data_IF_685559305457
#
_entry.id   IF_685559305457
#
_cell.length_a   1.000
_cell.length_b   1.000
_cell.length_c   1.000
_cell.angle_alpha   90.00
_cell.angle_beta   90.00
_cell.angle_gamma   90.00
#
_symmetry.space_group_name_H-M   'P 1'
#
loop_
_entity.id
_entity.type
_entity.pdbx_description
1 polymer ?
#
# COMPACT_ATOMS: atom_id res chain seq x y z
N UNK A 1 9.30 -6.60 23.34
CA UNK A 1 9.15 -7.03 22.11
C UNK A 1 7.90 -6.32 21.57
N UNK A 2 8.27 -6.38 19.77
CA UNK A 2 7.48 -5.28 18.74
C UNK A 2 7.20 -6.21 17.73
N UNK A 3 5.73 -6.34 17.29
CA UNK A 3 5.51 -7.06 15.98
C UNK A 3 4.56 -5.92 15.18
N UNK A 4 4.95 -6.04 13.49
CA UNK A 4 4.01 -5.71 12.87
C UNK A 4 3.63 -7.05 12.17
N UNK A 5 2.15 -6.09 12.00
CA UNK A 5 0.72 -6.94 11.50
C UNK A 5 0.19 -6.82 10.26
N UNK A 6 -0.20 -7.30 9.26
CA UNK A 6 -1.37 -6.63 7.91
C UNK A 6 -2.72 -6.33 8.30
N UNK A 7 -2.95 -6.12 9.74
CA UNK A 7 -4.45 -6.28 10.72
C UNK A 7 -4.47 -4.97 10.91
N UNK A 8 -5.66 -4.23 11.35
CA UNK A 8 -6.04 -3.32 12.60
C UNK A 8 -5.24 -3.52 13.61
N UNK A 9 -4.49 -2.75 14.08
CA UNK A 9 -4.21 -2.06 15.09
C UNK A 9 -4.90 -1.42 16.12
N UNK A 10 -5.67 -1.90 17.47
CA UNK A 10 -5.90 -0.47 18.23
C UNK A 10 -5.67 -0.70 19.82
N UNK A 11 -5.12 0.44 20.21
CA UNK A 11 -4.86 -0.15 21.55
C UNK A 11 -4.17 -0.76 21.94
N UNK A 12 -3.01 -1.27 21.71
CA UNK A 12 -2.40 -2.89 21.33
C UNK A 12 -3.18 -3.87 21.12
N UNK A 13 -4.38 -3.93 20.70
CA UNK A 13 -4.86 -5.19 20.57
C UNK A 13 -5.29 -5.28 19.00
N UNK A 14 -5.29 -6.49 18.04
CA UNK A 14 -5.26 -6.97 16.91
C UNK A 14 -7.30 -6.89 16.96
N UNK A 15 -7.97 -5.96 15.95
CA UNK A 15 -9.04 -5.69 15.98
C UNK A 15 -9.93 -6.71 14.85
N UNK A 16 -9.37 -6.23 13.44
CA UNK A 16 -9.47 -7.02 12.55
C UNK A 16 -8.50 -7.37 11.69
N UNK A 17 -8.34 -8.24 10.99
CA UNK A 17 -7.13 -8.53 9.75
C UNK A 17 -8.15 -8.89 8.46
N UNK A 18 -7.84 -8.25 6.82
CA UNK A 18 -8.56 -8.55 5.82
C UNK A 18 -7.89 -10.04 5.13
N UNK A 19 -8.43 -11.31 5.22
CA UNK A 19 -8.76 -12.51 4.68
C UNK A 19 -7.74 -12.65 5.54
N UNK A 20 -6.56 -12.61 5.93
CA UNK A 20 -5.22 -13.67 6.35
C UNK A 20 -5.05 -13.10 7.76
N UNK A 21 -4.65 -13.97 8.58
CA UNK A 21 -4.07 -13.96 10.02
C UNK A 21 -5.65 -13.53 10.99
N UNK A 22 -6.46 -14.45 10.17
CA UNK A 22 -7.41 -13.79 11.28
C UNK A 22 -7.40 -14.65 13.01
N UNK A 23 -7.14 -15.76 13.00
CA UNK A 23 -6.40 -15.91 14.61
C UNK A 23 -6.00 -15.30 14.99
N UNK A 24 -5.32 -13.85 14.56
CA UNK A 24 -4.53 -12.80 15.54
C UNK A 24 -5.54 -12.20 16.19
N UNK A 25 -7.13 -11.98 15.91
CA UNK A 25 -8.43 -11.50 16.29
C UNK A 25 -8.63 -11.96 17.67
N UNK A 26 -8.40 -11.08 18.88
CA UNK A 26 -8.57 -12.15 19.91
C UNK A 26 -7.97 -12.73 20.88
N UNK A 27 -6.56 -12.52 19.88
CA UNK A 27 -5.70 -13.53 20.78
C UNK A 27 -4.67 -12.61 21.79
N UNK A 28 -4.51 -13.13 22.79
CA UNK A 28 -3.79 -12.60 24.31
C UNK A 28 -2.85 -12.52 23.69
N UNK A 29 -2.22 -11.60 22.95
CA UNK A 29 -0.62 -11.07 23.03
C UNK A 29 -0.01 -10.91 24.31
N UNK A 30 -0.26 -10.12 24.75
CA UNK A 30 0.22 -9.45 26.25
C UNK A 30 0.57 -11.26 27.05
N UNK A 31 -0.31 -11.78 27.65
CA UNK A 31 0.02 -13.08 27.82
C UNK A 31 0.83 -13.96 26.86
N UNK A 32 0.43 -14.00 25.99
CA UNK A 32 1.67 -15.03 24.77
C UNK A 32 3.28 -14.03 25.09
N UNK A 33 3.15 -13.54 25.26
CA UNK A 33 4.57 -12.48 25.15
C UNK A 33 5.57 -12.69 26.58
N UNK A 34 4.36 -12.41 27.57
CA UNK A 34 5.01 -12.52 28.86
C UNK A 34 5.25 -13.97 29.28
N UNK A 35 4.88 -14.96 28.34
CA UNK A 35 5.18 -16.44 28.63
C UNK A 35 6.14 -16.95 28.14
N UNK A 36 6.01 -16.16 26.60
CA UNK A 36 7.13 -17.01 25.99
C UNK A 36 8.40 -16.77 25.96
N UNK A 37 8.65 -14.73 26.00
CA UNK A 37 9.67 -14.16 26.49
C UNK A 37 9.90 -13.30 27.50
N UNK A 38 8.98 -13.68 28.45
CA UNK A 38 9.05 -12.59 29.84
C UNK A 38 9.41 -10.66 29.69
N UNK A 39 8.83 -10.66 28.54
CA UNK A 39 8.92 -8.86 28.11
C UNK A 39 6.87 -8.63 27.29
N UNK A 40 6.96 -7.51 27.79
CA UNK A 40 5.87 -6.72 27.16
C UNK A 40 6.08 -6.25 25.58
N UNK A 41 4.52 -6.90 24.75
CA UNK A 41 4.71 -6.51 23.40
C UNK A 41 4.08 -5.42 22.82
N UNK A 42 4.29 -4.78 21.99
CA UNK A 42 3.74 -3.82 21.65
C UNK A 42 3.50 -4.05 19.73
N UNK A 43 2.05 -4.27 19.59
CA UNK A 43 1.60 -4.32 17.80
C UNK A 43 1.76 -3.27 17.19
N UNK A 44 1.84 -3.41 16.07
CA UNK A 44 1.38 -1.92 15.18
C UNK A 44 1.02 -3.03 13.93
N UNK A 45 0.42 -1.96 12.97
CA UNK A 45 0.41 -2.20 11.43
C UNK A 45 1.46 -2.24 10.50
N UNK A 46 1.90 -2.96 9.94
CA UNK A 46 2.77 -3.41 8.93
C UNK A 46 2.96 -1.65 8.05
N UNK A 47 2.30 -1.11 7.96
CA UNK A 47 2.41 0.13 6.50
C UNK A 47 2.41 1.26 7.50
N UNK A 48 1.98 1.25 8.88
CA UNK A 48 2.53 2.24 9.83
C UNK A 48 3.84 1.98 10.52
N UNK A 49 4.31 0.98 10.42
CA UNK A 49 5.73 0.59 10.46
C UNK A 49 6.98 0.51 9.93
N UNK A 50 6.57 0.58 8.35
CA UNK A 50 7.42 0.97 7.38
C UNK A 50 7.61 2.60 7.38
N UNK A 51 6.36 3.24 7.51
CA UNK A 51 6.25 4.87 7.43
C UNK A 51 7.19 5.24 8.55
N UNK A 52 6.75 4.65 9.69
CA UNK A 52 7.31 5.21 11.04
C UNK A 52 9.41 4.61 10.76
N UNK A 53 9.68 3.81 10.72
CA UNK A 53 10.89 3.35 9.75
C UNK A 53 11.71 4.33 8.94
N UNK A 54 10.64 4.90 7.55
CA UNK A 54 11.49 5.90 6.41
C UNK A 54 10.87 7.11 7.41
N UNK A 55 10.42 7.93 8.07
CA UNK A 55 10.28 9.13 8.89
C UNK A 55 12.02 9.06 9.96
N UNK A 56 12.56 8.00 10.45
CA UNK A 56 13.51 7.70 11.16
C UNK A 56 14.65 7.84 10.75
N UNK A 57 14.53 6.93 9.39
CA UNK A 57 16.13 6.99 8.73
C UNK A 57 16.03 6.45 7.60
N UNK A 58 15.15 6.62 6.48
CA UNK A 58 14.72 6.23 5.26
C UNK A 58 14.04 7.54 4.33
N UNK A 59 13.39 7.74 3.77
CA UNK A 59 13.34 8.80 2.57
C UNK A 59 11.98 9.85 3.03
N UNK A 60 11.94 9.24 4.05
CA UNK A 60 10.94 10.51 4.78
C UNK A 60 11.57 11.29 6.20
N UNK A 61 12.84 11.03 6.35
CA UNK A 61 13.33 11.57 7.33
C UNK A 61 12.91 12.99 7.65
N UNK A 62 12.92 12.77 9.10
CA UNK A 62 12.36 14.47 9.56
C UNK A 62 11.13 14.85 8.82
N UNK A 63 10.47 14.19 8.18
CA UNK A 63 9.21 14.91 7.30
C UNK A 63 7.53 14.32 8.06
N UNK A 64 6.62 15.12 7.85
CA UNK A 64 5.54 14.81 7.55
C UNK A 64 4.59 13.95 6.52
N UNK A 65 4.45 12.42 6.57
CA UNK A 65 4.56 11.65 5.33
C UNK A 65 3.17 10.56 5.12
N UNK A 66 3.27 10.64 4.16
CA UNK A 66 1.93 9.31 3.66
C UNK A 66 2.80 8.09 3.16
N UNK A 67 2.44 6.55 3.23
CA UNK A 67 3.16 6.15 2.51
C UNK A 67 1.87 5.40 1.67
N UNK A 68 2.18 4.26 0.46
CA UNK A 68 1.27 3.45 -0.09
C UNK A 68 1.90 2.70 -0.65
N UNK A 69 1.79 1.42 -0.22
CA UNK A 69 2.65 0.05 0.41
C UNK A 69 2.08 -0.78 -1.15
N UNK A 70 2.55 -1.16 -2.15
CA UNK A 70 2.30 -1.83 -3.00
C UNK A 70 2.90 -3.36 -3.69
N UNK A 71 1.59 -4.31 -2.48
CA UNK A 71 1.94 -5.98 -2.71
C UNK A 71 0.96 -6.39 -3.53
N UNK A 72 0.60 -7.52 -2.45
CA UNK A 72 -0.18 -8.82 -2.73
C UNK A 72 -1.44 -7.72 -2.61
N UNK A 73 -1.93 -6.71 -1.58
CA UNK A 73 -3.02 -5.51 -1.46
C UNK A 73 -2.40 -4.59 -1.53
N UNK A 74 -3.42 -3.56 -0.89
CA UNK A 74 -2.42 -2.20 -1.07
C UNK A 74 -2.70 -1.15 0.46
N UNK A 75 -1.38 -1.76 1.50
CA UNK A 75 -1.40 -0.70 2.43
C UNK A 75 -1.25 0.56 2.48
N UNK A 76 -1.63 1.22 3.33
CA UNK A 76 -1.14 3.11 3.82
C UNK A 76 -0.86 2.99 5.20
N UNK A 77 -0.66 4.18 5.15
CA UNK A 77 -0.34 4.72 6.70
C UNK A 77 -0.09 6.70 6.23
N UNK A 78 -0.05 7.16 7.16
CA UNK A 78 0.30 8.53 7.19
C UNK A 78 0.05 9.29 8.86
N UNK A 79 1.60 9.97 8.48
CA UNK A 79 1.69 10.95 9.87
C UNK A 79 1.87 12.22 9.51
N UNK A 80 1.41 12.76 11.05
CA UNK A 80 1.76 14.41 11.02
C UNK A 80 2.67 14.71 12.22
N UNK A 81 2.81 16.02 12.41
CA UNK A 81 3.78 15.84 13.78
C UNK A 81 4.71 14.96 13.76
N UNK A 82 5.47 14.05 12.78
CA UNK A 82 6.33 13.35 12.62
C UNK A 82 5.53 12.05 13.98
N UNK A 83 4.34 11.58 13.92
CA UNK A 83 3.38 11.07 14.76
C UNK A 83 2.62 9.91 13.70
N UNK A 84 2.53 9.16 13.77
CA UNK A 84 1.56 7.79 12.84
C UNK A 84 0.30 8.24 13.10
N UNK A 85 -0.43 8.77 11.74
CA UNK A 85 -1.97 8.74 12.51
C UNK A 85 -2.57 7.32 12.49
N UNK A 86 -3.58 7.44 13.78
CA UNK A 86 -4.04 5.90 14.45
C UNK A 86 -5.92 6.31 14.42
N UNK A 87 -6.03 7.67 15.02
CA UNK A 87 -7.69 7.51 15.15
C UNK A 87 -7.90 7.21 16.19
N UNK A 88 -9.36 7.13 16.26
CA UNK A 88 -9.88 6.23 17.40
C UNK A 88 -10.02 5.02 18.01
N UNK A 89 -10.17 4.63 16.32
CA UNK A 89 -10.22 2.88 16.17
C UNK A 89 -9.08 2.09 15.67
N UNK A 90 -8.05 2.51 15.11
CA UNK A 90 -6.91 2.37 14.97
C UNK A 90 -6.68 2.37 13.01
N UNK A 91 -7.31 2.78 12.36
CA UNK A 91 -8.24 3.03 10.77
C UNK A 91 -7.45 4.20 10.41
N UNK A 92 -7.29 4.87 11.52
CA UNK A 92 -6.50 6.17 10.37
C UNK A 92 -5.49 6.61 9.69
N UNK A 93 -5.35 6.74 8.52
CA UNK A 93 -4.14 6.49 7.49
C UNK A 93 -3.75 5.59 6.72
N UNK A 94 -4.29 3.78 7.62
CA UNK A 94 -4.08 2.80 7.14
C UNK A 94 -5.27 1.77 5.85
N UNK A 95 -6.47 2.58 5.77
CA UNK A 95 -7.64 2.30 5.42
C UNK A 95 -6.94 3.55 3.54
N UNK A 96 -6.53 3.58 2.92
CA UNK A 96 -5.82 3.91 1.72
C UNK A 96 -6.26 3.02 0.14
N UNK A 97 -5.62 1.83 0.90
CA UNK A 97 -6.13 1.05 -0.25
C UNK A 97 -7.24 0.18 -0.37
N UNK A 98 -8.17 0.80 0.52
CA UNK A 98 -9.64 0.94 0.36
C UNK A 98 -10.61 2.15 -0.01
N UNK A 99 -9.87 2.80 0.22
CA UNK A 99 -10.55 3.82 -0.58
C UNK A 99 -11.08 4.08 -1.62
N UNK A 100 -12.16 4.06 -2.55
CA UNK A 100 -13.06 4.44 -3.41
C UNK A 100 -12.67 4.83 -4.85
N UNK A 101 -12.41 4.08 -5.87
CA UNK A 101 -11.44 5.14 -7.00
C UNK A 101 -12.42 5.03 -8.29
N UNK A 102 -13.77 4.26 -8.35
CA UNK A 102 -14.12 3.96 -9.18
C UNK A 102 -15.88 3.36 -8.86
N UNK A 103 -16.85 4.06 -9.48
CA UNK A 103 -17.93 3.92 -9.22
C UNK A 103 -18.86 3.58 -10.53
N UNK A 104 -18.77 3.74 -11.60
CA UNK A 104 -19.58 3.30 -12.97
C UNK A 104 -19.25 1.62 -12.57
N UNK A 105 -18.22 1.06 -12.83
CA UNK A 105 -18.04 -0.10 -13.19
C UNK A 105 -17.32 -0.68 -11.77
N UNK A 106 -17.31 -0.64 -10.45
CA UNK A 106 -16.92 -1.52 -9.34
C UNK A 106 -16.70 -2.90 -9.00
N UNK A 107 -15.35 -2.70 -9.22
CA UNK A 107 -14.53 -3.87 -8.67
C UNK A 107 -15.22 -4.67 -7.46
N UNK A 108 -15.37 -5.45 -7.17
CA UNK A 108 -15.41 -6.21 -5.37
C UNK A 108 -14.06 -6.42 -5.14
N UNK A 109 -14.19 -5.66 -3.81
CA UNK A 109 -12.52 -6.06 -3.09
C UNK A 109 -12.87 -7.03 -2.10
N UNK A 110 -12.00 -7.68 -1.50
CA UNK A 110 -11.51 -8.61 -0.39
C UNK A 110 -12.04 -7.83 0.91
N UNK A 111 -12.39 -6.60 1.22
CA UNK A 111 -12.97 -6.28 2.38
C UNK A 111 -14.27 -5.97 2.34
N UNK A 112 -14.98 -6.74 1.35
CA UNK A 112 -16.24 -6.68 1.28
C UNK A 112 -17.23 -5.20 0.10
N UNK A 113 -16.34 -4.30 0.46
CA UNK A 113 -16.78 -3.21 -0.38
C UNK A 113 -16.67 -3.14 -2.12
N UNK A 114 -17.04 -2.18 -2.65
CA UNK A 114 -16.93 -2.17 -4.14
C UNK A 114 -16.16 -0.86 -4.94
N UNK A 115 -15.28 -1.29 -5.71
CA UNK A 115 -14.58 0.35 -5.96
C UNK A 115 -13.26 0.28 -5.52
N UNK A 116 -12.73 -0.34 -4.54
CA UNK A 116 -11.66 0.37 -3.65
C UNK A 116 -10.19 0.14 -4.75
N UNK A 117 -9.34 0.49 -4.55
CA UNK A 117 -8.57 1.33 -5.18
C UNK A 117 -7.23 -0.17 -5.25
N UNK A 118 -7.12 -1.25 -3.93
CA UNK A 118 -6.96 -2.39 -3.95
C UNK A 118 -7.40 -3.44 -5.02
N UNK A 119 -8.77 -3.18 -5.27
CA UNK A 119 -8.98 -4.33 -6.27
C UNK A 119 -8.78 -3.46 -7.52
N UNK A 120 -7.99 -2.68 -7.83
CA UNK A 120 -7.90 -1.91 -9.25
C UNK A 120 -6.28 -2.66 -9.34
N UNK A 121 -5.30 -2.13 -8.25
CA UNK A 121 -3.75 -2.34 -8.50
C UNK A 121 -3.53 -3.15 -7.53
N UNK A 122 -4.37 -4.02 -6.53
CA UNK A 122 -3.61 -5.31 -5.49
C UNK A 122 -2.80 -6.07 -6.66
N UNK A 123 -1.96 -6.67 -6.19
CA UNK A 123 -1.43 -7.99 -7.01
C UNK A 123 -2.45 -8.93 -7.46
N UNK A 124 -3.03 -9.08 -6.44
CA UNK A 124 -4.31 -10.34 -6.70
C UNK A 124 -5.54 -10.19 -7.46
N UNK A 125 -5.60 -8.81 -7.74
CA UNK A 125 -6.76 -8.31 -8.86
C UNK A 125 -6.32 -8.52 -10.79
N UNK A 126 -4.95 -8.67 -10.78
CA UNK A 126 -4.09 -8.27 -12.17
C UNK A 126 -4.65 -9.37 -13.11
N UNK A 127 -4.97 -10.39 -12.50
CA UNK A 127 -4.82 -11.84 -13.17
C UNK A 127 -6.58 -11.51 -13.80
N UNK A 128 -7.05 -11.11 -13.03
CA UNK A 128 -8.62 -11.06 -13.38
C UNK A 128 -8.58 -9.63 -13.92
N UNK A 129 -7.98 -8.70 -13.86
CA UNK A 129 -8.18 -7.24 -14.79
C UNK A 129 -7.47 -8.01 -15.96
N UNK A 130 -6.65 -8.52 -16.50
CA UNK A 130 -6.08 -8.85 -17.54
C UNK A 130 -7.03 -9.94 -18.48
N UNK A 131 -7.80 -10.81 -17.63
CA UNK A 131 -8.85 -11.89 -18.33
C UNK A 131 -9.93 -10.71 -18.63
N UNK A 132 -9.90 -9.87 -18.22
CA UNK A 132 -11.40 -9.01 -18.98
C UNK A 132 -10.49 -7.74 -20.55
N UNK A 133 -9.40 -8.00 -20.36
CA UNK A 133 -9.02 -7.55 -21.49
C UNK A 133 -9.38 -8.52 -23.31
N UNK A 134 -9.68 -7.50 -24.03
CA UNK A 134 -9.93 -8.25 -25.36
C UNK A 134 -8.47 -8.43 -25.66
N UNK A 135 -8.09 -9.79 -26.11
CA UNK A 135 -7.00 -10.15 -27.24
C UNK A 135 -5.86 -11.11 -25.52
N UNK A 136 -6.18 -11.59 -24.37
CA UNK A 136 -5.80 -11.82 -23.39
C UNK A 136 -5.23 -13.10 -23.45
N UNK A 137 -5.76 -14.00 -24.35
CA UNK A 137 -5.20 -15.47 -24.66
C UNK A 137 -4.43 -15.58 -25.46
N UNK A 138 -4.29 -14.78 -26.20
CA UNK A 138 -2.54 -14.55 -27.05
C UNK A 138 -1.60 -13.50 -26.49
N UNK A 139 -2.05 -12.94 -25.30
CA UNK A 139 -0.60 -11.96 -24.69
C UNK A 139 0.57 -12.67 -23.89
N UNK A 140 1.18 -12.33 -23.41
CA UNK A 140 2.76 -12.42 -22.81
C UNK A 140 1.99 -12.79 -21.66
N UNK A 141 0.69 -12.18 -20.85
CA UNK A 141 0.32 -12.79 -19.34
C UNK A 141 -0.79 -14.03 -19.44
N UNK A 142 -1.24 -14.39 -20.53
CA UNK A 142 -1.63 -15.92 -20.48
C UNK A 142 -0.71 -16.95 -20.41
N UNK A 143 0.64 -16.13 -21.07
CA UNK A 143 1.60 -17.33 -20.93
C UNK A 143 2.27 -16.88 -19.08
N UNK A 144 2.11 -15.94 -18.61
CA UNK A 144 3.15 -16.31 -17.37
C UNK A 144 2.58 -17.21 -16.60
N UNK A 145 3.43 -17.87 -15.78
CA UNK A 145 2.95 -18.70 -14.61
C UNK A 145 1.54 -18.03 -13.34
N UNK A 146 2.11 -16.99 -13.31
CA UNK A 146 1.29 -15.99 -12.32
C UNK A 146 1.18 -14.62 -12.86
N UNK A 147 0.10 -13.85 -13.00
CA UNK A 147 -0.01 -12.46 -13.77
C UNK A 147 -0.16 -11.43 -12.39
N UNK A 148 1.59 -11.06 -12.37
CA UNK A 148 1.69 -9.95 -11.25
C UNK A 148 2.60 -9.06 -11.82
N UNK A 149 2.87 -8.17 -10.88
CA UNK A 149 3.54 -6.73 -11.23
C UNK A 149 4.86 -6.94 -12.10
N UNK A 150 5.97 -8.39 -11.96
CA UNK A 150 6.55 -8.57 -12.61
C UNK A 150 6.10 -8.87 -14.54
N UNK A 151 5.59 -10.10 -14.19
CA UNK A 151 5.11 -10.15 -15.17
C UNK A 151 4.22 -9.14 -15.83
N UNK A 152 3.59 -8.44 -15.24
CA UNK A 152 2.68 -6.75 -16.50
C UNK A 152 3.87 -6.23 -16.98
N UNK A 153 4.91 -6.20 -15.93
CA UNK A 153 6.11 -4.88 -16.80
C UNK A 153 7.29 -6.10 -17.60
N UNK A 154 7.21 -7.45 -17.71
CA UNK A 154 7.76 -7.87 -18.77
C UNK A 154 7.09 -7.69 -19.88
N UNK A 155 5.66 -8.12 -19.71
CA UNK A 155 4.91 -7.82 -20.91
C UNK A 155 5.15 -6.54 -21.61
N UNK A 156 5.01 -5.68 -21.00
CA UNK A 156 4.70 -4.05 -21.33
C UNK A 156 6.55 -4.08 -21.93
N UNK A 157 7.36 -4.17 -21.37
CA UNK A 157 8.82 -3.91 -22.31
C UNK A 157 9.01 -5.33 -23.50
N UNK A 158 8.00 -5.72 -23.44
CA UNK A 158 7.85 -6.92 -25.26
C UNK A 158 6.88 -5.98 -25.92
N UNK A 159 6.47 -5.06 -25.72
CA UNK A 159 5.42 -4.01 -26.23
C UNK A 159 4.20 -4.89 -26.12
N UNK A 160 3.65 -5.90 -25.52
CA UNK A 160 2.37 -6.80 -25.53
C UNK A 160 1.26 -6.10 -25.31
N UNK A 161 0.27 -5.56 -25.67
CA UNK A 161 -1.12 -4.91 -26.42
C UNK A 161 -1.58 -4.91 -25.08
N UNK A 162 -2.14 -6.29 -24.21
CA UNK A 162 -3.29 -6.46 -23.23
C UNK A 162 -2.20 -5.72 -22.21
N UNK A 163 -0.52 -6.09 -22.12
CA UNK A 163 0.55 -5.85 -20.74
C UNK A 163 -0.64 -4.28 -21.03
N UNK A 164 0.58 -3.24 -21.97
CA UNK A 164 -0.01 -2.03 -21.40
C UNK A 164 -1.37 -1.62 -21.41
N UNK A 165 -2.51 -2.16 -21.86
CA UNK A 165 -3.66 -1.16 -21.13
C UNK A 165 -4.01 -1.91 -19.70
N UNK A 166 -3.59 -3.09 -19.58
CA UNK A 166 -3.43 -3.85 -17.84
C UNK A 166 -2.62 -2.87 -16.95
N UNK A 167 -1.18 -1.75 -17.85
CA UNK A 167 -0.40 -1.28 -16.73
C UNK A 167 -1.08 0.30 -16.77
N UNK A 168 -1.48 0.70 -17.84
CA UNK A 168 -2.65 2.19 -18.00
C UNK A 168 -3.41 2.45 -16.62
N UNK A 169 -4.19 0.77 -16.82
CA UNK A 169 -5.15 0.89 -15.69
C UNK A 169 -4.71 0.83 -14.35
N UNK A 170 -3.98 -0.05 -14.09
CA UNK A 170 -3.11 0.32 -12.56
C UNK A 170 -2.48 1.03 -12.35
N UNK A 171 -1.73 1.62 -13.17
CA UNK A 171 -0.84 2.76 -12.83
C UNK A 171 -1.65 4.47 -12.65
N UNK A 172 -2.34 4.63 -13.37
CA UNK A 172 -4.02 5.05 -13.76
C UNK A 172 -4.75 5.30 -12.02
N UNK A 173 -4.98 3.87 -11.55
CA UNK A 173 -5.66 3.44 -10.30
C UNK A 173 -4.50 3.73 -8.93
N UNK A 174 -3.01 4.17 -9.12
CA UNK A 174 -2.26 4.06 -8.52
C UNK A 174 -2.39 5.39 -7.95
N UNK A 175 -2.27 6.10 -9.29
CA UNK A 175 -2.25 7.79 -9.14
C UNK A 175 -3.43 8.04 -8.42
N UNK A 176 -4.81 8.19 -8.73
CA UNK A 176 -5.94 8.45 -8.56
C UNK A 176 -5.58 7.62 -6.10
N UNK A 177 -4.67 6.98 -6.23
CA UNK A 177 -5.05 6.55 -4.44
C UNK A 177 -4.15 7.53 -3.94
N UNK A 178 -2.77 7.54 -5.32
CA UNK A 178 -2.02 8.82 -4.33
C UNK A 178 -2.21 10.31 -4.13
N UNK A 179 -3.23 10.75 -4.97
CA UNK A 179 -4.11 11.91 -5.04
C UNK A 179 -4.89 11.81 -3.86
N UNK A 180 -5.43 11.24 -4.07
CA UNK A 180 -6.84 10.71 -2.40
C UNK A 180 -5.53 10.50 -0.80
N UNK A 181 -4.64 10.32 -1.24
CA UNK A 181 -3.23 10.40 0.07
C UNK A 181 -3.11 11.78 0.68
N UNK A 182 -2.82 12.50 -0.89
CA UNK A 182 -2.26 13.78 -0.16
C UNK A 182 -3.28 14.64 0.25
N UNK A 183 -4.30 14.47 -0.63
CA UNK A 183 -5.43 15.70 -0.40
C UNK A 183 -6.34 15.29 0.83
N UNK A 184 -6.32 13.84 1.58
CA UNK A 184 -6.67 13.51 2.59
C UNK A 184 -5.46 13.73 3.98
N UNK A 185 -4.54 13.97 4.05
CA UNK A 185 -3.21 13.62 5.04
C UNK A 185 -2.08 14.95 5.13
N UNK A 186 -2.09 15.86 3.68
CA UNK A 186 -1.67 17.32 3.48
C UNK A 186 -0.05 16.69 3.84
N UNK A 187 0.64 15.55 3.08
CA UNK A 187 1.84 15.25 3.72
C UNK A 187 2.78 15.87 2.82
N UNK A 188 4.33 16.56 3.49
CA UNK A 188 5.25 17.20 2.92
C UNK A 188 5.73 16.02 1.68
N UNK A 189 6.01 14.32 1.91
CA UNK A 189 6.23 13.19 1.08
C UNK A 189 5.61 12.43 1.48
N UNK A 190 5.62 11.89 0.25
CA UNK A 190 3.90 10.54 -0.19
C UNK A 190 5.11 9.47 -1.10
N UNK A 191 5.77 8.62 0.15
CA UNK A 191 6.83 7.42 0.06
C UNK A 191 5.27 6.23 -0.84
N UNK A 192 5.93 5.85 -2.02
CA UNK A 192 5.42 4.39 -3.04
C UNK A 192 6.58 3.27 -2.12
N UNK A 193 6.05 2.33 -1.83
CA UNK A 193 6.93 1.21 -1.49
C UNK A 193 6.05 0.10 -1.67
N UNK A 194 7.46 -1.32 -1.80
CA UNK A 194 7.28 -2.52 -2.76
C UNK A 194 7.34 -2.64 -3.69
N UNK A 195 7.84 -3.75 -4.28
CA UNK A 195 8.55 -4.36 -5.61
C UNK A 195 8.18 -3.91 -6.35
N UNK A 196 6.85 -3.27 -6.91
CA UNK A 196 6.75 -2.75 -8.51
C UNK A 196 6.88 -1.21 -8.25
N UNK A 197 7.70 -0.32 -7.09
CA UNK A 197 8.14 0.57 -7.19
C UNK A 197 9.15 1.30 -7.66
N UNK A 198 10.46 -0.15 -7.72
CA UNK A 198 11.19 0.03 -8.62
C UNK A 198 11.26 -0.13 -10.02
N UNK A 199 10.25 0.01 -10.53
CA UNK A 199 9.85 0.30 -12.06
C UNK A 199 10.00 1.73 -12.37
N UNK A 200 10.74 2.28 -12.97
CA UNK A 200 10.79 3.62 -13.18
C UNK A 200 9.97 4.22 -13.98
N UNK A 201 9.46 3.62 -15.21
CA UNK A 201 8.17 3.43 -15.80
C UNK A 201 6.88 3.54 -15.17
N UNK A 202 6.68 2.81 -14.07
CA UNK A 202 5.15 2.86 -13.49
C UNK A 202 5.58 4.06 -12.22
N UNK A 203 6.83 4.57 -11.87
CA UNK A 203 6.57 5.71 -10.74
C UNK A 203 6.75 6.87 -11.93
N UNK A 204 7.15 6.98 -12.69
CA UNK A 204 6.85 8.08 -13.92
C UNK A 204 5.69 8.33 -14.31
N UNK A 205 4.53 7.21 -14.67
CA UNK A 205 3.56 7.23 -14.88
C UNK A 205 2.54 7.81 -13.57
N UNK A 206 2.74 7.21 -12.71
CA UNK A 206 2.29 7.80 -11.20
C UNK A 206 2.60 8.96 -10.93
N UNK A 207 3.74 9.51 -10.66
CA UNK A 207 4.04 11.05 -11.20
C UNK A 207 3.14 11.93 -11.70
N UNK A 208 3.50 11.48 -12.89
CA UNK A 208 2.93 12.15 -13.83
C UNK A 208 1.16 12.88 -13.84
N UNK A 209 0.59 11.41 -13.29
CA UNK A 209 -0.75 11.67 -12.88
C UNK A 209 -1.55 12.24 -11.74
N UNK A 210 -0.30 12.39 -10.69
CA UNK A 210 -0.57 13.03 -9.34
C UNK A 210 -0.26 14.79 -9.94
N UNK A 211 0.37 14.93 -10.58
CA UNK A 211 1.11 16.40 -11.29
C UNK A 211 -0.13 16.79 -12.07
N UNK A 212 -0.69 15.97 -12.92
CA UNK A 212 -2.24 16.24 -13.41
C UNK A 212 -3.17 16.85 -13.04
N UNK A 213 -3.37 16.09 -11.65
CA UNK A 213 -4.59 15.73 -11.43
C UNK A 213 -4.57 16.02 -9.75
N UNK A 214 -3.87 16.25 -8.81
CA UNK A 214 -3.71 16.87 -7.63
C UNK A 214 -3.77 18.28 -7.35
N UNK A 215 -4.43 18.84 -6.48
CA UNK A 215 -4.79 20.43 -6.55
C UNK A 215 -3.99 20.91 -4.69
N UNK A 216 -3.00 21.17 -5.30
CA UNK A 216 -1.93 21.86 -3.93
C UNK A 216 -1.34 23.10 -4.44
N UNK A 217 -2.62 24.21 -3.64
CA UNK A 217 -2.10 25.44 -4.39
C UNK A 217 -1.01 26.26 -3.81
N UNK A 218 -0.28 25.89 -2.46
CA UNK A 218 0.71 26.09 -1.30
C UNK A 218 1.93 25.17 -2.51
N UNK A 219 1.97 24.41 -3.42
CA UNK A 219 3.00 23.52 -3.91
C UNK A 219 2.97 22.31 -4.45
N UNK A 220 3.89 21.76 -4.39
CA UNK A 220 4.08 20.21 -5.15
C UNK A 220 4.40 19.44 -3.86
N UNK A 221 3.71 18.16 -4.10
CA UNK A 221 4.34 17.37 -2.90
C UNK A 221 5.78 16.44 -3.34
N UNK A 222 6.41 16.24 -2.79
CA UNK A 222 7.45 15.03 -2.88
C UNK A 222 7.03 13.63 -3.06
N UNK A 223 7.61 12.97 -4.22
CA UNK A 223 6.92 11.50 -4.20
C UNK A 223 7.97 10.66 -4.40
N UNK A 224 8.60 9.73 -3.35
CA UNK A 224 9.74 9.36 -3.01
C UNK A 224 9.63 7.97 -3.18
N UNK A 225 10.48 6.99 -3.52
CA UNK A 225 10.49 5.47 -3.27
C UNK A 225 10.78 5.07 -2.11
N UNK A 226 10.59 4.12 -0.91
CA UNK A 226 10.97 3.93 0.11
C UNK A 226 12.00 3.02 -0.09
N UNK A 227 13.17 3.63 0.56
CA UNK A 227 14.57 3.19 0.50
C UNK A 227 15.15 1.65 0.67
N UNK A 228 14.23 1.20 2.00
CA UNK A 228 14.13 0.09 2.40
C UNK A 228 12.98 -0.60 2.61
N UNK A 229 11.65 -1.33 1.89
CA UNK A 229 11.03 -1.57 2.44
C UNK A 229 10.70 -2.98 3.60
N UNK A 230 11.77 -3.79 3.77
CA UNK A 230 11.88 -4.45 4.61
C UNK A 230 12.47 -3.98 5.89
N UNK A 231 13.69 -3.16 5.63
CA UNK A 231 14.15 -2.67 7.07
C UNK A 231 13.36 -1.76 7.83
N UNK A 232 12.79 -0.74 6.96
CA UNK A 232 11.89 0.18 7.55
C UNK A 232 10.64 -0.32 8.43
N UNK A 233 10.24 -1.36 8.15
CA UNK A 233 9.48 -2.15 9.24
C UNK A 233 10.01 -2.47 10.46
N UNK A 234 11.12 -2.97 10.61
CA UNK A 234 11.68 -3.09 11.51
C UNK A 234 13.01 -2.16 12.13
N UNK A 235 12.96 -1.04 11.54
CA UNK A 235 13.20 -0.34 11.79
C UNK A 235 12.57 1.09 12.91
N UNK A 236 11.25 0.71 12.15
CA UNK A 236 9.87 1.46 12.69
C UNK A 236 9.53 1.28 13.98
N UNK A 237 9.58 -0.43 14.17
CA UNK A 237 9.58 -1.33 15.54
C UNK A 237 10.12 -0.98 16.40
N UNK A 238 11.42 -0.41 16.40
CA UNK A 238 11.99 -0.26 17.35
C UNK A 238 11.88 1.07 18.28
N UNK A 239 11.63 0.38 19.97
CA UNK A 239 11.68 1.94 20.73
C UNK A 239 12.83 2.31 21.33
N UNK A 240 12.22 3.64 22.15
CA UNK A 240 13.21 4.31 22.53
C UNK A 240 13.41 4.09 23.94
#
# INVERSE_FOLDING_TARGET
MSIALPCVVCRGTVIACNGKYTDAVGFDWAHWSQKTFGAPVFLMNDAAAALLGEMRCGAAKDTDAAILMIGTGIGSAAAQDRRILTGRHGTMGMLGGHMAIEMLHPRRCTCGATGCLEAWAGTWALDEIARQEDGFAESALANARKVDYRALLDGVAQGDAVSLRVFETVATALGMGAVNLIHAYDPEVLLLSGGPCHSEMLMRRIRRYVRENVWTPWGQVDIRVAENPEGSVLLGLIRE
#
